data_IF_153066439605
#
_entry.id   IF_153066439605
#
_cell.length_a   1.000
_cell.length_b   1.000
_cell.length_c   1.000
_cell.angle_alpha   90.00
_cell.angle_beta   90.00
_cell.angle_gamma   90.00
#
_symmetry.space_group_name_H-M   'P 1'
#
loop_
_entity.id
_entity.type
_entity.pdbx_description
1 polymer ?
#
# COMPACT_ATOMS: atom_id res chain seq x y z
N UNK A 1 -12.92 6.18 12.14
CA UNK A 1 -14.14 7.49 11.43
C UNK A 1 -14.40 6.85 10.31
N UNK A 2 -15.37 7.98 9.33
CA UNK A 2 -15.53 7.03 8.21
C UNK A 2 -16.35 8.81 7.60
N UNK A 3 -15.33 9.71 6.97
CA UNK A 3 -16.49 10.79 6.27
C UNK A 3 -16.97 10.56 5.14
N UNK A 4 -18.39 10.89 5.03
CA UNK A 4 -19.24 10.33 3.92
C UNK A 4 -18.84 12.14 2.84
N UNK A 5 -17.85 11.72 1.66
CA UNK A 5 -17.55 12.91 1.03
C UNK A 5 -18.90 12.38 -0.56
N UNK A 6 -19.38 13.50 -0.77
CA UNK A 6 -19.96 13.77 -2.12
C UNK A 6 -19.24 14.31 -3.25
N UNK A 7 -19.10 14.45 -4.93
CA UNK A 7 -18.93 15.66 -5.53
C UNK A 7 -19.91 16.26 -5.46
N UNK A 8 -19.96 18.29 -5.36
CA UNK A 8 -20.95 18.75 -5.81
C UNK A 8 -22.21 18.41 -6.94
N UNK A 9 -21.54 18.30 -8.05
CA UNK A 9 -21.85 18.20 -9.27
C UNK A 9 -21.08 16.47 -9.76
N UNK A 10 -22.11 15.64 -10.43
CA UNK A 10 -21.49 14.22 -10.93
C UNK A 10 -20.63 14.59 -12.17
N UNK A 11 -20.62 15.57 -12.87
CA UNK A 11 -19.61 16.08 -13.77
C UNK A 11 -18.45 16.46 -13.49
N UNK A 12 -18.02 17.32 -12.31
CA UNK A 12 -16.99 17.74 -11.80
C UNK A 12 -15.89 17.11 -10.73
N UNK A 13 -15.08 16.78 -11.39
CA UNK A 13 -14.27 15.94 -10.06
C UNK A 13 -13.53 16.71 -9.00
N UNK A 14 -13.77 18.19 -9.50
CA UNK A 14 -12.91 19.19 -8.88
C UNK A 14 -13.45 19.66 -6.87
N UNK A 15 -14.93 19.97 -6.80
CA UNK A 15 -15.92 20.35 -6.12
C UNK A 15 -16.35 19.22 -5.17
N UNK A 16 -15.80 19.02 -3.74
CA UNK A 16 -16.39 17.80 -3.11
C UNK A 16 -17.13 18.41 -1.74
N UNK A 17 -18.31 18.17 -1.46
CA UNK A 17 -18.95 18.34 -0.14
C UNK A 17 -19.12 17.54 0.50
N UNK A 18 -18.83 17.54 2.30
CA UNK A 18 -19.05 16.68 3.43
C UNK A 18 -20.64 16.29 3.37
N UNK A 19 -20.68 15.11 3.78
CA UNK A 19 -22.18 14.71 3.91
C UNK A 19 -22.47 14.73 5.29
N UNK A 20 -21.32 13.88 6.19
CA UNK A 20 -21.35 13.61 7.23
C UNK A 20 -20.42 12.78 7.89
N UNK A 21 -20.37 12.74 9.14
CA UNK A 21 -19.05 11.25 9.64
C UNK A 21 -20.11 10.05 10.61
N UNK A 22 -19.46 9.12 10.58
CA UNK A 22 -19.66 8.04 11.31
C UNK A 22 -18.47 7.59 12.24
N UNK A 23 -18.62 7.17 13.50
CA UNK A 23 -17.68 6.51 14.22
C UNK A 23 -17.61 5.36 14.75
N UNK A 24 -16.85 4.46 14.34
CA UNK A 24 -17.11 2.80 14.56
C UNK A 24 -16.00 2.53 15.80
N UNK A 25 -16.32 1.53 16.67
CA UNK A 25 -15.04 0.74 17.14
C UNK A 25 -14.62 0.05 16.56
N UNK A 26 -13.36 -0.24 16.21
CA UNK A 26 -12.71 -1.17 15.00
C UNK A 26 -13.03 -2.49 14.96
N UNK A 27 -12.94 -2.77 16.43
CA UNK A 27 -13.68 -4.46 16.19
C UNK A 27 -15.30 -4.84 15.52
N UNK A 28 -16.27 -3.59 16.03
CA UNK A 28 -17.41 -3.82 15.45
C UNK A 28 -17.18 -3.86 13.93
N UNK A 29 -16.74 -2.88 13.50
CA UNK A 29 -16.34 -2.65 12.22
C UNK A 29 -15.93 -3.78 11.57
N UNK A 30 -14.73 -4.74 12.06
CA UNK A 30 -14.54 -5.74 11.26
C UNK A 30 -15.63 -6.93 11.25
N UNK A 31 -16.12 -6.96 12.35
CA UNK A 31 -17.10 -8.03 12.72
C UNK A 31 -18.08 -7.69 11.17
N UNK A 32 -18.64 -6.26 11.01
CA UNK A 32 -19.01 -5.93 9.61
C UNK A 32 -19.03 -6.33 8.45
N UNK A 33 -17.44 -6.08 8.39
CA UNK A 33 -16.68 -6.45 6.97
C UNK A 33 -16.26 -7.62 6.73
N UNK A 34 -16.70 -8.95 8.06
CA UNK A 34 -16.75 -9.75 7.42
C UNK A 34 -15.00 -10.17 7.53
N UNK A 35 -14.37 -9.47 8.50
CA UNK A 35 -12.95 -9.49 8.72
C UNK A 35 -12.69 -10.40 9.67
N UNK A 36 -12.21 -11.60 9.57
CA UNK A 36 -11.92 -12.54 10.38
C UNK A 36 -9.93 -12.28 10.96
N UNK A 37 -9.79 -11.63 12.14
CA UNK A 37 -8.81 -11.53 12.37
C UNK A 37 -7.07 -12.65 12.65
N UNK A 38 -8.08 -13.62 13.22
CA UNK A 38 -7.32 -15.02 13.27
C UNK A 38 -6.76 -15.42 11.97
N UNK A 39 -7.77 -15.62 10.88
CA UNK A 39 -7.23 -15.27 9.43
C UNK A 39 -6.32 -14.41 8.83
N UNK A 40 -6.70 -13.21 8.74
CA UNK A 40 -5.64 -12.21 9.11
C UNK A 40 -4.10 -12.63 9.51
N UNK A 41 -4.05 -13.33 10.59
CA UNK A 41 -2.68 -13.03 11.40
C UNK A 41 -2.01 -14.91 10.63
N UNK A 42 -2.97 -15.57 10.29
CA UNK A 42 -3.17 -16.81 9.59
C UNK A 42 -1.88 -16.72 8.43
N UNK A 43 -2.89 -15.89 7.16
CA UNK A 43 -2.15 -15.38 5.71
C UNK A 43 -0.91 -14.81 6.25
N UNK A 44 -0.21 -13.89 7.12
CA UNK A 44 0.92 -13.10 7.76
C UNK A 44 1.72 -13.95 8.02
N UNK A 45 1.58 -15.26 8.87
CA UNK A 45 2.21 -16.13 8.96
C UNK A 45 2.56 -17.00 8.17
N UNK A 46 1.72 -17.71 7.38
CA UNK A 46 2.24 -17.89 5.68
C UNK A 46 3.03 -17.26 4.93
N UNK A 47 2.73 -16.10 4.81
CA UNK A 47 3.92 -15.68 4.38
C UNK A 47 5.19 -15.48 4.72
N UNK A 48 5.15 -15.29 5.54
CA UNK A 48 6.63 -15.15 6.70
C UNK A 48 7.32 -16.32 6.61
N UNK A 49 6.58 -17.81 6.99
CA UNK A 49 7.57 -18.68 6.78
C UNK A 49 7.65 -18.89 5.39
N UNK A 50 6.98 -19.23 4.28
CA UNK A 50 7.69 -18.83 2.92
C UNK A 50 8.91 -18.02 2.53
N UNK A 51 8.73 -17.02 2.89
CA UNK A 51 10.52 -16.50 2.84
C UNK A 51 11.64 -16.99 3.62
N UNK A 52 10.98 -17.19 5.18
CA UNK A 52 12.01 -17.94 5.86
C UNK A 52 12.80 -18.67 5.31
N UNK A 53 11.98 -19.49 4.32
CA UNK A 53 12.51 -20.75 3.64
C UNK A 53 13.57 -20.47 2.26
N UNK A 54 13.65 -19.18 1.72
CA UNK A 54 14.11 -18.36 0.79
C UNK A 54 15.17 -17.84 0.93
N UNK A 55 16.35 -17.75 0.02
CA UNK A 55 17.38 -17.22 0.24
C UNK A 55 17.22 -15.84 0.23
N UNK A 56 18.21 -14.58 0.85
CA UNK A 56 18.33 -13.56 1.00
C UNK A 56 18.37 -12.94 -0.29
N UNK A 57 17.49 -11.86 -0.06
CA UNK A 57 17.62 -10.90 -1.44
C UNK A 57 15.91 -10.23 -1.12
N UNK A 58 15.72 -9.45 -2.64
CA UNK A 58 14.75 -8.40 -2.84
C UNK A 58 13.24 -9.27 -3.31
N UNK A 59 12.39 -8.89 -2.96
CA UNK A 59 11.05 -9.91 -3.69
C UNK A 59 10.05 -8.66 -3.74
N UNK A 60 9.51 -9.35 -4.60
CA UNK A 60 8.22 -8.57 -4.92
C UNK A 60 6.66 -9.03 -5.02
N UNK A 61 5.67 -9.10 -4.40
CA UNK A 61 5.01 -9.37 -4.14
C UNK A 61 3.41 -9.06 -5.17
N UNK A 62 2.91 -9.26 -5.55
CA UNK A 62 2.29 -8.65 -7.30
C UNK A 62 0.33 -9.41 -7.08
N UNK A 63 -0.37 -8.94 -6.68
CA UNK A 63 -1.93 -9.82 -7.66
C UNK A 63 -1.80 -9.40 -8.73
N UNK A 64 -2.52 -10.40 -9.12
CA UNK A 64 -2.51 -10.72 -10.82
C UNK A 64 -4.25 -10.35 -10.93
N UNK A 65 -4.08 -9.02 -11.89
CA UNK A 65 -5.17 -8.46 -12.39
C UNK A 65 -6.57 -9.08 -12.55
N UNK A 66 -6.25 -9.92 -13.67
CA UNK A 66 -6.92 -10.94 -14.02
C UNK A 66 -7.83 -12.38 -13.35
N UNK A 67 -6.39 -12.56 -12.39
CA UNK A 67 -6.92 -13.77 -11.78
C UNK A 67 -6.75 -13.68 -10.03
N UNK A 68 -7.39 -14.63 -9.37
CA UNK A 68 -7.57 -14.20 -7.52
C UNK A 68 -6.32 -14.82 -6.83
N UNK A 69 -4.61 -14.62 -7.30
CA UNK A 69 -4.11 -14.88 -6.84
C UNK A 69 -3.21 -14.24 -6.74
N UNK A 70 -2.32 -14.46 -5.80
CA UNK A 70 -1.01 -13.37 -5.81
C UNK A 70 0.34 -14.07 -5.93
N UNK A 71 1.03 -13.89 -6.51
CA UNK A 71 2.21 -13.85 -7.15
C UNK A 71 4.01 -13.23 -6.00
N UNK A 72 4.97 -14.21 -5.80
CA UNK A 72 6.46 -13.63 -5.53
C UNK A 72 6.81 -13.93 -6.96
N UNK A 73 7.83 -12.79 -7.29
CA UNK A 73 8.98 -12.79 -8.13
C UNK A 73 10.47 -12.50 -7.17
N UNK A 74 11.26 -13.37 -7.47
CA UNK A 74 12.89 -12.71 -7.13
C UNK A 74 13.21 -11.15 -7.75
N UNK A 75 13.49 -10.30 -7.03
CA UNK A 75 14.15 -9.16 -8.08
C UNK A 75 15.93 -9.29 -7.92
N UNK A 76 16.39 -8.63 -9.15
CA UNK A 76 17.79 -7.85 -8.79
C UNK A 76 17.60 -6.42 -7.47
N UNK A 77 18.74 -6.81 -7.06
CA UNK A 77 18.53 -5.86 -5.68
C UNK A 77 18.81 -4.27 -6.64
N UNK A 78 19.16 -3.77 -7.52
CA UNK A 78 19.26 -2.07 -8.35
C UNK A 78 17.50 -2.34 -9.15
N UNK A 79 16.87 -2.97 -8.73
CA UNK A 79 15.38 -3.21 -9.46
C UNK A 79 15.11 -1.64 -8.94
N UNK A 80 14.97 -1.08 -7.46
CA UNK A 80 13.71 0.18 -7.49
C UNK A 80 14.63 0.74 -7.02
N UNK A 81 16.26 1.13 -7.23
CA UNK A 81 17.04 2.05 -7.38
C UNK A 81 17.09 2.44 -8.72
N UNK A 82 16.10 3.75 -8.54
CA UNK A 82 15.57 4.68 -9.67
C UNK A 82 16.37 5.88 -9.67
N UNK A 83 16.77 6.19 -10.56
CA UNK A 83 18.09 8.00 -10.63
C UNK A 83 17.36 8.79 -9.89
N UNK A 84 16.69 8.81 -9.14
CA UNK A 84 17.08 9.90 -7.89
C UNK A 84 17.78 10.44 -6.96
N UNK A 85 18.99 9.46 -6.94
CA UNK A 85 20.82 9.64 -6.29
C UNK A 85 21.25 10.90 -7.28
N UNK A 86 20.90 10.82 -8.12
CA UNK A 86 21.38 12.43 -8.64
C UNK A 86 21.11 13.67 -8.74
N UNK A 87 20.77 14.01 -7.28
CA UNK A 87 20.40 15.37 -6.91
C UNK A 87 21.34 16.02 -5.17
N UNK A 88 22.24 14.93 -4.94
CA UNK A 88 23.11 15.47 -3.98
C UNK A 88 24.78 15.41 -4.50
N UNK A 89 24.96 15.86 -5.54
CA UNK A 89 26.40 16.84 -4.96
C UNK A 89 26.49 18.62 -5.74
N UNK A 90 27.14 19.12 -5.64
CA UNK A 90 27.46 20.66 -6.19
C UNK A 90 26.86 22.16 -5.60
N UNK A 91 26.87 22.20 -4.46
CA UNK A 91 26.47 23.79 -4.19
C UNK A 91 27.57 24.46 -3.10
N UNK A 92 29.15 24.40 -2.98
CA UNK A 92 30.08 24.44 -2.70
C UNK A 92 31.45 25.17 -3.30
N UNK A 93 30.82 26.62 -4.43
CA UNK A 93 32.41 27.08 -4.40
C UNK A 93 32.16 28.22 -5.70
N UNK A 94 32.18 29.52 -5.34
CA UNK A 94 32.52 30.88 -5.44
C UNK A 94 31.76 31.74 -6.77
N UNK A 95 32.11 33.15 -5.86
CA UNK A 95 32.04 34.53 -7.17
C UNK A 95 30.63 34.93 -6.87
N UNK A 96 30.45 35.91 -6.17
CA UNK A 96 31.19 36.91 -6.03
C UNK A 96 31.20 38.32 -5.23
#
# INVERSE_FOLDING_TARGET
KFGYVSRQNFKDASRHTILGMQNFKPQEFATQMALNMDNGWGIVRALVDLFMGKPDGRYLITKDPMKPTLRIYSIPENSFDSEDDASDDDNDQQQN
#
